data_IF_878054566864
#
_entry.id   IF_878054566864
#
_cell.length_a   1.000
_cell.length_b   1.000
_cell.length_c   1.000
_cell.angle_alpha   90.00
_cell.angle_beta   90.00
_cell.angle_gamma   90.00
#
_symmetry.space_group_name_H-M   'P 1'
#
loop_
_entity.id
_entity.type
_entity.pdbx_description
1 polymer ?
#
# COMPACT_ATOMS: atom_id res chain seq x y z
N UNK A 1 -12.13 -10.17 -6.22
CA UNK A 1 -11.61 -8.61 -7.11
C UNK A 1 -11.54 -8.93 -8.38
N UNK A 2 -11.46 -8.11 -9.44
CA UNK A 2 -11.07 -8.11 -10.54
C UNK A 2 -9.61 -7.56 -11.11
N UNK A 3 -8.52 -8.35 -11.35
CA UNK A 3 -7.42 -7.68 -11.93
C UNK A 3 -7.19 -7.55 -13.31
N UNK A 4 -6.94 -6.16 -13.59
CA UNK A 4 -6.89 -5.90 -14.87
C UNK A 4 -5.41 -5.03 -15.20
N UNK A 5 -4.92 -4.61 -16.36
CA UNK A 5 -3.83 -4.33 -16.47
C UNK A 5 -3.77 -3.12 -17.26
N UNK A 6 -3.24 -1.85 -16.54
CA UNK A 6 -3.37 -0.55 -16.62
C UNK A 6 -1.86 0.43 -16.82
N UNK A 7 -2.12 0.66 -18.14
CA UNK A 7 -0.70 1.05 -18.32
C UNK A 7 0.37 -0.24 -18.65
N UNK A 8 -0.12 -1.68 -18.06
CA UNK A 8 1.84 -2.14 -18.43
C UNK A 8 1.91 -2.34 -16.45
N UNK A 9 0.72 -2.31 -15.47
CA UNK A 9 1.28 -2.63 -14.52
C UNK A 9 -0.54 -3.55 -13.87
N UNK A 10 -0.58 -4.71 -13.49
CA UNK A 10 -1.12 -5.13 -12.38
C UNK A 10 -1.76 -3.82 -11.61
N UNK A 11 -3.33 -3.90 -11.84
CA UNK A 11 -4.16 -3.77 -10.49
C UNK A 11 -5.27 -4.14 -9.95
N UNK A 12 -5.63 -4.39 -8.91
CA UNK A 12 -6.98 -4.66 -8.66
C UNK A 12 -8.12 -3.66 -8.29
N UNK A 13 -9.11 -4.11 -9.17
CA UNK A 13 -10.36 -3.08 -9.00
C UNK A 13 -11.34 -3.85 -7.91
N UNK A 14 -11.35 -3.15 -6.78
CA UNK A 14 -12.35 -3.37 -5.57
C UNK A 14 -12.58 -2.15 -5.04
N UNK A 15 -13.34 -2.21 -4.27
CA UNK A 15 -13.57 -1.44 -2.50
C UNK A 15 -12.91 -1.70 -1.32
N UNK A 16 -13.13 -0.74 -0.56
CA UNK A 16 -12.36 -1.37 0.72
C UNK A 16 -12.65 -2.52 1.50
N UNK A 17 -14.06 -2.73 1.20
CA UNK A 17 -14.85 -3.84 2.32
C UNK A 17 -14.28 -4.97 1.47
N UNK A 18 -14.37 -4.73 -0.06
CA UNK A 18 -13.63 -6.10 -0.66
C UNK A 18 -12.88 -6.43 -0.69
N UNK A 19 -11.59 -5.60 -0.53
CA UNK A 19 -10.39 -5.52 -0.19
C UNK A 19 -10.20 -6.38 1.07
N UNK A 20 -10.62 -5.45 2.53
CA UNK A 20 -11.02 -6.05 3.87
C UNK A 20 -11.34 -7.59 4.01
N UNK A 21 -12.50 -7.83 3.28
CA UNK A 21 -12.78 -9.37 3.14
C UNK A 21 -12.50 -10.18 2.75
N UNK A 22 -11.57 -9.82 1.64
CA UNK A 22 -10.54 -10.87 0.93
C UNK A 22 -8.72 -11.40 1.69
N UNK A 23 -8.66 -9.91 2.88
CA UNK A 23 -7.66 -9.86 3.22
C UNK A 23 -7.98 -10.93 4.36
N UNK A 24 -9.11 -10.89 5.26
CA UNK A 24 -9.59 -11.40 6.51
C UNK A 24 -9.33 -12.83 5.65
N UNK A 25 -10.25 -13.22 4.96
CA UNK A 25 -10.41 -14.59 4.29
C UNK A 25 -8.96 -15.23 4.08
N UNK A 26 -8.29 -14.16 3.29
CA UNK A 26 -6.72 -15.21 3.12
C UNK A 26 -5.99 -15.76 4.67
N UNK A 27 -6.09 -14.67 5.46
CA UNK A 27 -5.60 -15.33 6.74
C UNK A 27 -6.54 -15.81 7.83
N UNK A 28 -7.68 -16.42 7.66
CA UNK A 28 -8.07 -17.98 7.88
C UNK A 28 -8.02 -18.64 7.38
N UNK A 29 -7.70 -18.91 6.35
CA UNK A 29 -6.90 -19.97 5.58
C UNK A 29 -5.70 -20.06 5.34
N UNK A 30 -4.98 -19.52 6.56
CA UNK A 30 -3.72 -19.52 6.18
C UNK A 30 -2.81 -19.04 5.23
N UNK A 31 -3.35 -18.37 3.98
CA UNK A 31 -2.61 -17.89 2.58
C UNK A 31 -2.04 -16.75 2.57
N UNK A 32 -0.39 -16.94 3.22
CA UNK A 32 0.26 -15.83 3.13
C UNK A 32 -0.21 -15.05 1.55
N UNK A 33 -0.33 -13.57 2.27
CA UNK A 33 -0.96 -12.19 0.85
C UNK A 33 0.04 -11.02 1.17
N UNK A 34 0.65 -10.84 0.27
CA UNK A 34 1.72 -9.79 0.29
C UNK A 34 0.36 -8.55 -0.78
N UNK A 35 0.67 -7.45 0.18
CA UNK A 35 -0.02 -6.16 -0.17
C UNK A 35 0.70 -4.82 -0.74
N UNK A 36 0.90 -4.11 -1.59
CA UNK A 36 0.69 -3.27 -2.51
C UNK A 36 -0.44 -2.07 -2.68
N UNK A 37 0.06 -0.52 -2.29
CA UNK A 37 -0.83 0.71 -3.19
C UNK A 37 -0.09 0.90 -3.98
N UNK A 38 -0.54 1.18 -5.14
CA UNK A 38 -0.48 1.91 -6.60
C UNK A 38 -0.56 3.44 -6.55
N UNK A 39 0.32 4.18 -6.82
CA UNK A 39 -0.40 6.09 -6.94
C UNK A 39 0.47 6.40 -8.40
N UNK A 40 0.10 7.34 -8.76
CA UNK A 40 0.52 8.03 -10.14
C UNK A 40 2.20 7.75 -10.13
N UNK A 41 2.57 8.39 -9.29
CA UNK A 41 4.20 8.41 -8.95
C UNK A 41 4.72 6.92 -9.01
N UNK A 42 4.47 6.33 -8.11
CA UNK A 42 4.78 4.35 -8.49
C UNK A 42 4.80 3.72 -9.61
N UNK A 43 4.30 3.83 -10.15
CA UNK A 43 3.38 3.54 -11.55
C UNK A 43 4.63 4.40 -12.26
N UNK A 44 4.78 5.30 -12.36
CA UNK A 44 5.66 6.14 -13.02
C UNK A 44 7.46 5.31 -12.99
N UNK A 45 7.57 5.15 -11.86
CA UNK A 45 8.99 4.95 -11.41
C UNK A 45 8.84 3.43 -11.57
N UNK A 46 8.09 2.66 -11.24
CA UNK A 46 7.85 1.11 -11.93
C UNK A 46 8.50 0.82 -13.45
N UNK A 47 8.43 1.72 -14.18
CA UNK A 47 8.62 1.81 -15.81
C UNK A 47 10.24 2.50 -15.72
N UNK A 48 11.12 3.27 -14.63
CA UNK A 48 12.31 2.86 -15.43
C UNK A 48 13.17 2.10 -13.97
N UNK A 49 12.59 1.76 -13.08
CA UNK A 49 13.30 0.65 -11.78
C UNK A 49 12.75 -0.50 -12.01
N UNK A 50 13.45 -1.49 -12.81
CA UNK A 50 12.83 -2.94 -12.58
C UNK A 50 12.71 -3.84 -11.45
N UNK A 51 13.68 -3.17 -10.43
CA UNK A 51 13.58 -4.09 -9.22
C UNK A 51 11.94 -3.35 -8.05
N UNK A 52 11.34 -2.28 -8.60
CA UNK A 52 9.93 -1.84 -7.92
C UNK A 52 9.27 -2.36 -8.89
N UNK A 53 9.18 -2.67 -10.23
CA UNK A 53 8.70 -3.41 -10.64
C UNK A 53 8.51 -4.61 -10.85
N UNK A 54 9.65 -5.31 -10.61
CA UNK A 54 8.97 -6.71 -10.67
C UNK A 54 8.34 -6.77 -9.00
N UNK A 55 8.78 -6.21 -8.06
CA UNK A 55 8.11 -6.83 -6.26
C UNK A 55 7.07 -5.99 -6.21
N UNK A 56 6.65 -5.28 -7.32
CA UNK A 56 5.07 -4.70 -7.33
C UNK A 56 4.01 -5.64 -7.54
N UNK A 57 4.59 -6.30 -8.54
CA UNK A 57 3.82 -7.36 -10.27
C UNK A 57 4.13 -8.67 -8.98
N UNK A 58 4.55 -8.93 -7.98
CA UNK A 58 4.72 -9.93 -7.31
C UNK A 58 3.69 -9.90 -5.96
N UNK A 59 3.13 -8.81 -5.71
CA UNK A 59 2.37 -8.92 -4.84
C UNK A 59 0.63 -9.55 -5.15
N UNK A 60 0.07 -10.22 -4.28
CA UNK A 60 -1.14 -10.75 -4.48
C UNK A 60 -2.28 -9.78 -4.44
N UNK A 61 -2.22 -8.69 -3.51
CA UNK A 61 -3.04 -7.61 -4.01
C UNK A 61 -2.75 -5.89 -4.33
N UNK A 62 -3.10 -5.39 -4.94
CA UNK A 62 -2.23 -3.88 -5.82
C UNK A 62 -3.10 -3.18 -5.84
N UNK A 63 -3.73 -2.61 -4.49
CA UNK A 63 -5.24 -1.73 -4.73
C UNK A 63 -4.77 0.03 -5.16
N UNK A 64 -5.70 0.62 -5.43
CA UNK A 64 -5.50 1.69 -5.82
C UNK A 64 -5.55 2.97 -4.58
N UNK A 65 -4.58 3.45 -4.45
CA UNK A 65 -4.28 4.42 -3.59
C UNK A 65 -4.29 6.30 -4.22
N UNK A 66 -3.89 6.60 -5.31
CA UNK A 66 -4.13 7.60 -6.14
C UNK A 66 -4.82 8.31 -6.25
N UNK A 67 -5.54 8.81 -6.41
CA UNK A 67 -7.11 9.81 -7.30
C UNK A 67 -6.26 9.59 -8.73
N UNK A 68 -5.47 10.28 -8.97
CA UNK A 68 -4.70 10.46 -10.33
C UNK A 68 -4.97 8.77 -11.15
N UNK A 69 -4.48 7.80 -10.23
CA UNK A 69 -5.05 6.39 -10.80
C UNK A 69 -6.54 5.53 -11.06
N UNK A 70 -7.25 6.62 -10.39
CA UNK A 70 -8.56 6.08 -10.04
C UNK A 70 -9.46 6.62 -11.68
N UNK A 71 -9.11 8.00 -11.82
CA UNK A 71 -9.29 8.52 -12.98
C UNK A 71 -9.00 8.53 -14.13
N UNK A 72 -7.53 7.72 -14.16
CA UNK A 72 -7.12 7.45 -15.74
C UNK A 72 -8.00 6.13 -16.21
N UNK A 73 -7.64 5.19 -14.99
CA UNK A 73 -8.39 3.90 -14.64
C UNK A 73 -9.51 4.04 -15.29
N UNK A 74 -10.99 5.02 -15.05
CA UNK A 74 -12.17 5.49 -15.68
C UNK A 74 -12.08 6.13 -16.93
N UNK A 75 -10.70 6.77 -17.28
CA UNK A 75 -10.56 7.34 -18.75
C UNK A 75 -10.82 5.89 -19.92
N UNK A 76 -10.02 5.35 -19.60
CA UNK A 76 -9.26 4.11 -19.99
C UNK A 76 -10.86 3.19 -19.92
N UNK A 77 -11.93 3.55 -19.52
CA UNK A 77 -12.96 2.59 -19.90
C UNK A 77 -13.53 2.02 -18.32
N UNK A 78 -11.85 1.46 -17.27
CA UNK A 78 -12.33 0.17 -15.97
C UNK A 78 -13.78 1.02 -15.07
N UNK A 79 -14.10 0.45 -14.72
CA UNK A 79 -15.21 0.55 -13.60
C UNK A 79 -14.67 0.49 -12.34
N UNK A 80 -13.95 1.96 -11.69
CA UNK A 80 -13.10 1.93 -10.57
C UNK A 80 -14.31 2.07 -9.42
N UNK A 81 -14.91 1.25 -8.39
CA UNK A 81 -16.15 1.78 -7.55
C UNK A 81 -15.41 3.04 -7.02
N UNK A 82 -14.06 2.71 -5.51
CA UNK A 82 -13.43 3.93 -5.48
C UNK A 82 -11.35 3.27 -5.42
N UNK A 83 -11.61 4.44 -4.59
CA UNK A 83 -10.08 5.01 -4.09
C UNK A 83 -9.82 4.07 -2.56
N UNK A 84 -8.68 3.22 -2.78
CA UNK A 84 -8.40 1.88 -1.73
C UNK A 84 -7.24 3.00 -0.98
N UNK A 85 -7.26 3.57 0.12
CA UNK A 85 -5.90 4.85 0.66
C UNK A 85 -5.64 3.62 1.43
N UNK A 86 -4.53 3.82 0.97
CA UNK A 86 -3.33 2.78 1.82
C UNK A 86 -3.50 3.44 3.46
N UNK A 87 -3.58 4.49 4.04
CA UNK A 87 -3.73 5.25 5.23
C UNK A 87 -5.49 4.49 5.82
N UNK A 88 -6.33 4.36 5.08
CA UNK A 88 -7.75 4.12 5.63
C UNK A 88 -7.82 2.78 5.34
N UNK A 89 -7.19 1.92 4.85
CA UNK A 89 -6.44 0.24 4.55
C UNK A 89 -6.44 -0.01 6.14
N UNK A 90 -5.10 0.78 6.51
CA UNK A 90 -4.44 0.45 7.57
C UNK A 90 -5.50 0.29 8.58
N UNK A 91 -6.31 1.38 9.01
CA UNK A 91 -7.28 1.83 9.57
C UNK A 91 -8.57 0.65 9.98
N UNK A 92 -8.86 0.06 8.83
CA UNK A 92 -9.93 -0.95 8.46
C UNK A 92 -9.54 -2.33 8.64
N UNK A 93 -7.88 -2.92 8.60
CA UNK A 93 -7.22 -4.18 8.83
C UNK A 93 -7.02 -3.49 10.11
N UNK A 94 -6.78 -2.92 10.74
CA UNK A 94 -6.61 -2.73 12.49
C UNK A 94 -7.83 -3.01 12.98
N UNK A 95 -8.95 -2.22 12.87
CA UNK A 95 -10.43 -2.82 12.86
C UNK A 95 -10.81 -4.54 12.58
N UNK A 96 -10.82 -5.14 11.54
CA UNK A 96 -10.87 -6.12 11.33
C UNK A 96 -10.20 -7.07 12.22
N UNK A 97 -8.95 -6.93 12.50
CA UNK A 97 -7.73 -7.49 13.34
C UNK A 97 -8.27 -8.03 14.88
N UNK A 98 -9.07 -6.49 15.27
CA UNK A 98 -9.31 -6.60 16.43
C UNK A 98 -10.63 -7.56 16.76
N UNK A 99 -11.77 -7.53 15.90
CA UNK A 99 -13.18 -8.29 15.86
C UNK A 99 -12.48 -9.72 15.70
N UNK A 100 -11.69 -10.04 15.02
CA UNK A 100 -11.89 -11.26 14.69
C UNK A 100 -10.11 -12.22 15.47
N UNK A 101 -9.39 -11.34 16.04
CA UNK A 101 -8.61 -11.32 17.06
C UNK A 101 -7.10 -11.81 16.80
N UNK A 102 -7.17 -11.40 15.85
CA UNK A 102 -5.86 -11.23 15.03
C UNK A 102 -4.73 -10.42 15.06
N UNK A 103 -3.44 -11.08 15.78
CA UNK A 103 -2.00 -10.60 15.88
C UNK A 103 -1.37 -9.28 14.76
N UNK A 104 -1.31 -8.26 14.93
CA UNK A 104 -0.39 -7.37 14.22
C UNK A 104 0.92 -7.13 14.61
N UNK A 105 1.92 -6.94 13.78
CA UNK A 105 3.67 -6.53 14.30
C UNK A 105 3.66 -4.83 13.38
N UNK A 106 4.15 -4.33 13.91
CA UNK A 106 4.38 -2.97 13.61
C UNK A 106 5.84 -2.69 13.02
N UNK A 107 6.24 -2.60 12.12
CA UNK A 107 7.81 -2.55 11.53
C UNK A 107 8.04 -1.47 10.55
N UNK A 108 9.43 -0.61 10.86
CA UNK A 108 9.66 0.74 10.02
C UNK A 108 9.94 1.95 11.23
N UNK A 109 9.85 2.85 10.41
CA UNK A 109 10.12 4.42 10.66
C UNK A 109 10.97 4.40 11.67
N UNK A 110 11.30 5.32 12.22
CA UNK A 110 12.08 5.71 13.33
C UNK A 110 11.44 5.47 14.85
N UNK A 111 12.34 4.89 16.37
CA UNK A 111 11.84 4.87 17.15
C UNK A 111 10.85 5.51 17.96
N UNK A 112 10.71 6.41 17.85
CA UNK A 112 9.69 7.44 18.48
C UNK A 112 8.40 7.17 17.60
N UNK A 113 8.70 7.20 16.19
CA UNK A 113 7.44 6.58 15.35
C UNK A 113 6.68 5.85 15.53
N UNK A 114 7.47 4.32 15.56
CA UNK A 114 6.62 3.63 15.14
C UNK A 114 6.13 3.01 16.69
N UNK A 115 6.86 3.19 17.92
CA UNK A 115 5.81 3.48 19.40
C UNK A 115 5.02 4.29 19.48
N UNK A 116 4.86 5.12 18.88
CA UNK A 116 3.82 6.39 18.80
C UNK A 116 2.80 5.74 18.24
N UNK A 117 3.05 5.33 17.18
CA UNK A 117 2.15 4.61 16.47
C UNK A 117 1.48 3.30 17.23
N UNK A 118 2.09 2.67 17.52
CA UNK A 118 1.73 1.69 18.46
C UNK A 118 0.85 1.58 20.09
N UNK A 119 1.14 3.39 20.41
CA UNK A 119 0.12 3.04 21.12
C UNK A 119 -0.75 4.35 21.18
N UNK A 120 -0.95 5.12 20.02
CA UNK A 120 -2.47 5.36 19.57
C UNK A 120 -3.21 4.21 19.01
N UNK A 121 -2.45 3.23 18.22
CA UNK A 121 -3.52 2.57 17.76
C UNK A 121 -3.83 1.49 18.97
N UNK A 122 -3.25 1.22 19.57
CA UNK A 122 -4.21 0.51 21.03
C UNK A 122 -4.76 1.38 21.51
N UNK A 123 -4.75 2.55 22.12
CA UNK A 123 -5.72 3.63 22.38
C UNK A 123 -7.11 3.69 21.40
N UNK A 124 -6.54 3.70 20.24
CA UNK A 124 -8.23 3.54 19.18
C UNK A 124 -8.67 2.53 19.35
N UNK A 125 -7.80 0.83 19.46
CA UNK A 125 -8.09 0.14 18.93
C UNK A 125 -7.87 -1.09 20.49
N UNK A 126 -8.86 -0.86 21.47
CA UNK A 126 -8.34 -1.70 22.93
C UNK A 126 -8.66 -3.13 22.66
N UNK A 127 -9.40 -3.84 22.04
CA UNK A 127 -8.84 -5.35 21.90
C UNK A 127 -8.51 -5.99 20.62
N UNK A 128 -7.32 -5.07 20.16
CA UNK A 128 -6.33 -5.46 19.08
C UNK A 128 -5.42 -6.01 20.25
N UNK A 129 -4.72 -7.32 19.36
CA UNK A 129 -3.50 -7.60 19.92
C UNK A 129 -2.46 -7.08 19.19
N UNK A 130 -1.30 -6.48 19.49
CA UNK A 130 -0.13 -5.76 19.26
C UNK A 130 0.66 -6.70 19.35
N UNK A 131 1.12 -7.59 18.74
CA UNK A 131 2.27 -8.71 19.01
C UNK A 131 3.74 -7.98 19.53
N UNK A 132 3.86 -7.16 18.72
CA UNK A 132 5.03 -5.97 19.22
C UNK A 132 5.38 -5.00 18.03
N UNK A 133 6.49 -4.07 18.01
CA UNK A 133 6.94 -3.58 17.31
C UNK A 133 8.50 -3.33 17.16
N UNK A 134 9.01 -2.67 16.20
CA UNK A 134 10.22 -2.41 15.73
C UNK A 134 10.51 -1.66 14.80
N UNK A 135 11.88 -0.66 14.94
CA UNK A 135 12.30 0.60 14.03
C UNK A 135 12.59 -0.07 12.89
N UNK A 136 12.76 1.07 12.03
CA UNK A 136 12.96 0.43 10.81
C UNK A 136 15.12 0.50 10.41
N UNK A 137 15.85 0.31 11.37
CA UNK A 137 17.12 0.52 11.22
C UNK A 137 17.53 -0.46 11.67
N UNK A 138 17.57 -1.59 11.56
CA UNK A 138 17.93 -3.25 11.89
C UNK A 138 18.76 -3.67 10.90
N UNK A 139 19.10 -2.81 9.87
CA UNK A 139 19.94 -4.06 8.61
C UNK A 139 21.20 -4.41 8.84
N UNK A 140 21.80 -4.06 9.83
CA UNK A 140 22.89 -4.91 10.21
C UNK A 140 22.54 -6.16 10.95
N UNK A 141 21.54 -6.46 11.49
CA UNK A 141 21.16 -7.77 11.85
C UNK A 141 19.49 -8.00 11.68
N UNK A 142 18.68 -8.22 10.39
CA UNK A 142 17.87 -8.28 10.11
C UNK A 142 17.24 -9.45 10.31
N UNK A 143 18.06 -11.01 10.93
CA UNK A 143 17.91 -12.40 11.33
C UNK A 143 16.93 -11.91 12.65
N UNK A 144 17.78 -11.23 13.48
CA UNK A 144 17.06 -11.30 14.60
C UNK A 144 15.56 -10.43 14.74
N UNK A 145 15.70 -9.25 13.43
CA UNK A 145 13.89 -8.61 13.83
C UNK A 145 13.31 -10.02 13.01
N UNK A 146 13.64 -10.56 12.73
CA UNK A 146 12.76 -11.90 11.31
C UNK A 146 12.46 -13.07 12.65
N UNK A 147 13.64 -13.11 13.27
CA UNK A 147 12.99 -13.95 14.48
C UNK A 147 11.63 -13.35 15.85
N UNK A 148 12.46 -12.46 15.91
CA UNK A 148 11.51 -11.79 16.90
C UNK A 148 10.01 -11.59 16.24
N UNK A 149 9.78 -11.37 15.05
CA UNK A 149 8.61 -11.09 14.34
C UNK A 149 7.95 -12.86 14.60
N UNK A 150 8.75 -13.68 14.23
CA UNK A 150 7.84 -15.06 14.01
C UNK A 150 7.48 -15.97 15.35
N UNK A 151 8.45 -15.22 16.70
CA UNK A 151 8.07 -15.49 18.30
C UNK A 151 7.17 -14.88 18.12
N UNK A 152 6.73 -13.74 18.09
CA UNK A 152 5.84 -12.81 18.25
C UNK A 152 4.19 -13.58 18.49
N UNK A 153 4.30 -14.31 17.29
CA UNK A 153 3.02 -15.08 16.36
C UNK A 153 1.60 -14.11 16.31
N UNK A 154 2.23 -12.92 15.24
CA UNK A 154 2.03 -11.62 14.83
C UNK A 154 1.25 -12.77 13.28
N UNK A 155 0.16 -12.23 12.94
CA UNK A 155 -0.25 -13.01 11.68
C UNK A 155 -0.38 -11.84 10.45
N UNK A 156 -0.37 -10.36 11.16
CA UNK A 156 -0.35 -9.39 9.90
C UNK A 156 1.01 -8.60 10.19
N UNK A 157 1.96 -7.92 9.59
CA UNK A 157 2.70 -7.54 9.30
C UNK A 157 2.76 -5.90 8.20
N UNK A 158 2.36 -4.65 9.46
CA UNK A 158 2.59 -3.44 8.08
C UNK A 158 4.13 -2.96 8.34
N UNK A 159 4.42 -2.68 7.57
CA UNK A 159 6.03 -2.31 7.31
C UNK A 159 6.15 -0.57 6.33
N UNK A 160 6.52 0.14 7.44
CA UNK A 160 7.01 1.46 7.05
C UNK A 160 8.17 1.42 6.64
N UNK A 161 9.20 0.77 5.44
CA UNK A 161 10.11 1.11 5.26
C UNK A 161 10.10 1.47 3.83
N UNK A 162 11.29 2.89 3.41
CA UNK A 162 10.94 3.10 2.15
C UNK A 162 11.56 1.73 1.00
N UNK A 163 11.21 2.00 0.24
CA UNK A 163 11.27 1.21 -1.24
C UNK A 163 12.87 1.48 -1.82
N UNK A 164 13.88 0.30 -1.84
CA UNK A 164 13.33 -0.58 -2.76
C UNK A 164 13.44 -1.98 -1.41
N UNK A 165 14.24 -1.01 -0.07
CA UNK A 165 14.62 -1.68 1.30
C UNK A 165 13.58 -2.98 1.05
N UNK A 166 12.33 -2.34 1.87
CA UNK A 166 10.98 -2.89 2.13
C UNK A 166 10.50 -4.08 1.55
N UNK A 167 10.69 -3.89 0.02
CA UNK A 167 10.65 -5.25 -1.23
C UNK A 167 11.78 -6.32 -0.93
N UNK A 168 12.89 -5.78 -0.93
CA UNK A 168 13.97 -6.90 -0.29
C UNK A 168 13.81 -7.99 0.54
N UNK A 169 13.42 -6.88 2.02
CA UNK A 169 13.34 -7.39 2.69
C UNK A 169 11.67 -8.83 3.33
N UNK A 170 10.81 -8.03 2.41
CA UNK A 170 9.66 -9.19 2.70
C UNK A 170 10.01 -10.53 1.52
N UNK A 171 10.68 -9.88 -0.16
CA UNK A 171 11.18 -10.79 -0.47
C UNK A 171 12.19 -12.20 -0.29
N UNK A 172 12.82 -11.56 0.56
CA UNK A 172 14.05 -12.34 1.12
C UNK A 172 13.60 -13.24 2.53
N UNK A 173 12.51 -12.96 3.07
CA UNK A 173 12.48 -13.50 4.48
C UNK A 173 10.73 -14.01 4.68
N UNK A 174 9.82 -13.72 3.57
CA UNK A 174 8.71 -13.89 3.34
C UNK A 174 7.97 -15.28 4.33
N UNK A 175 9.21 -16.60 3.62
CA UNK A 175 8.82 -17.74 4.72
C UNK A 175 9.44 -18.04 5.77
N UNK A 176 10.16 -17.45 6.34
CA UNK A 176 10.75 -17.22 7.89
C UNK A 176 10.03 -16.37 9.02
N UNK A 177 8.80 -15.32 7.98
CA UNK A 177 8.67 -14.42 8.87
C UNK A 177 7.44 -14.95 9.79
N UNK A 178 6.88 -16.25 9.25
CA UNK A 178 5.54 -16.53 9.87
C UNK A 178 4.25 -15.69 10.06
N UNK A 179 3.98 -15.48 9.15
CA UNK A 179 3.19 -14.12 9.05
C UNK A 179 1.85 -14.64 7.84
N UNK A 180 0.68 -14.22 8.36
CA UNK A 180 -0.39 -14.28 7.34
C UNK A 180 -0.48 -12.87 5.87
N UNK A 181 -0.53 -11.95 6.44
CA UNK A 181 -0.54 -11.04 5.78
C UNK A 181 0.79 -9.48 5.95
N UNK A 182 1.35 -9.42 4.56
CA UNK A 182 2.05 -8.10 4.97
C UNK A 182 1.48 -7.12 4.36
N UNK A 183 1.28 -5.65 4.66
CA UNK A 183 1.19 -4.64 3.49
C UNK A 183 2.49 -3.34 4.08
N UNK A 184 3.14 -3.07 2.76
CA UNK A 184 3.72 -1.79 2.86
C UNK A 184 2.84 -0.53 3.06
N UNK A 185 2.89 0.05 4.52
CA UNK A 185 2.66 1.47 4.89
C UNK A 185 3.42 2.78 4.92
N UNK A 186 4.71 2.59 4.48
CA UNK A 186 5.13 3.81 3.94
C UNK A 186 5.22 4.84 5.24
N UNK A 187 5.00 5.89 4.54
CA UNK A 187 4.40 7.27 5.63
C UNK A 187 2.84 7.20 6.23
N UNK A 188 2.01 6.42 6.13
CA UNK A 188 1.41 6.29 7.49
C UNK A 188 1.46 6.12 8.66
N UNK A 189 2.94 5.30 9.13
CA UNK A 189 3.40 5.45 10.63
C UNK A 189 3.19 6.99 10.98
N UNK A 190 3.93 8.20 10.02
CA UNK A 190 4.13 9.47 10.68
C UNK A 190 2.48 10.04 10.86
N UNK A 191 1.94 9.60 9.45
CA UNK A 191 0.63 10.16 9.80
C UNK A 191 -0.19 9.96 11.10
N UNK A 192 -0.29 8.21 11.66
CA UNK A 192 -0.69 7.98 12.86
C UNK A 192 -0.38 8.43 13.93
N UNK A 193 0.97 8.72 14.08
CA UNK A 193 1.96 9.15 15.25
C UNK A 193 1.68 10.61 14.69
N UNK A 194 1.28 11.00 14.30
CA UNK A 194 1.07 12.50 14.52
C UNK A 194 2.09 13.52 13.94
N UNK A 195 2.93 13.05 13.58
CA UNK A 195 4.18 14.06 12.94
C UNK A 195 4.19 13.99 11.79
N UNK A 196 2.89 13.87 10.59
CA UNK A 196 2.33 14.62 9.55
C UNK A 196 0.89 14.36 9.40
N UNK A 197 0.59 15.64 9.40
CA UNK A 197 -0.86 16.17 9.31
C UNK A 197 -1.39 15.96 7.99
N UNK A 198 -2.73 14.85 7.99
CA UNK A 198 -3.35 14.16 6.85
C UNK A 198 -4.21 15.49 6.27
N UNK A 199 -4.52 15.48 4.96
CA UNK A 199 -5.59 16.44 4.53
C UNK A 199 -6.55 16.75 5.17
N UNK A 200 -7.50 17.49 5.24
CA UNK A 200 -8.97 17.57 6.35
C UNK A 200 -10.08 17.00 5.13
N UNK A 201 -10.75 16.22 6.14
CA UNK A 201 -11.73 15.12 5.37
C UNK A 201 -12.27 15.39 4.13
N UNK A 202 -12.55 16.50 4.24
CA UNK A 202 -13.25 17.38 2.86
C UNK A 202 -12.23 17.10 1.69
N UNK A 203 -11.06 17.58 1.92
CA UNK A 203 -10.31 16.92 0.63
C UNK A 203 -9.73 15.86 0.71
N UNK A 204 -10.32 14.85 1.61
CA UNK A 204 -9.46 13.35 1.33
C UNK A 204 -11.13 12.93 0.22
N UNK A 205 -12.23 13.15 0.46
CA UNK A 205 -13.33 12.88 -0.35
C UNK A 205 -13.51 13.53 -1.43
N UNK A 206 -12.95 14.89 -1.74
CA UNK A 206 -12.52 14.97 -2.80
C UNK A 206 -11.23 14.74 -4.02
N UNK A 207 -10.82 13.98 -3.30
CA UNK A 207 -9.84 13.45 -4.10
C UNK A 207 -8.19 14.21 -3.84
N UNK A 208 -8.30 15.59 -3.29
CA UNK A 208 -7.21 16.51 -3.50
C UNK A 208 -6.60 16.30 -2.03
N UNK A 209 -6.43 15.58 -1.42
CA UNK A 209 -4.85 14.87 -0.88
C UNK A 209 -3.36 14.96 -1.49
N UNK A 210 -3.27 14.94 -2.94
CA UNK A 210 -2.10 15.36 -3.48
C UNK A 210 -1.87 16.80 -3.63
N UNK A 211 -2.67 17.98 -3.64
CA UNK A 211 -2.67 19.42 -3.56
C UNK A 211 -2.25 19.41 -1.93
N UNK A 212 -3.09 18.92 -0.93
CA UNK A 212 -2.69 19.37 0.46
C UNK A 212 -1.28 18.96 0.82
N UNK A 213 -0.61 18.09 0.40
CA UNK A 213 0.63 17.65 0.46
C UNK A 213 1.87 18.95 -0.72
N UNK A 214 0.69 19.09 -1.98
CA UNK A 214 1.56 20.49 -2.52
C UNK A 214 2.14 21.39 -1.32
N UNK A 215 1.29 21.77 -1.12
CA UNK A 215 0.98 23.29 0.03
C UNK A 215 1.88 22.99 1.64
N UNK A 216 2.08 21.75 2.21
CA UNK A 216 3.15 21.25 2.82
C UNK A 216 4.43 21.20 2.42
N UNK A 217 4.67 20.81 1.31
CA UNK A 217 6.21 20.63 0.64
C UNK A 217 6.01 20.99 -0.73
N UNK A 218 6.05 22.49 -1.39
CA UNK A 218 5.62 22.92 -2.37
C UNK A 218 6.94 22.85 -3.47
N UNK A 219 8.57 23.00 -2.80
CA UNK A 219 9.63 22.54 -3.27
C UNK A 219 9.91 21.17 -4.55
N UNK A 220 9.34 20.06 -3.20
CA UNK A 220 9.29 19.01 -3.29
C UNK A 220 8.50 18.22 -4.47
N UNK A 221 7.56 18.76 -3.62
CA UNK A 221 5.89 18.17 -4.14
C UNK A 221 5.55 18.58 -5.90
N UNK A 222 5.51 19.32 -5.58
CA UNK A 222 5.60 20.12 -6.94
C UNK A 222 6.26 19.68 -8.46
N UNK A 223 7.49 19.80 -8.09
CA UNK A 223 8.67 19.25 -9.54
C UNK A 223 8.27 17.67 -9.21
N UNK A 224 8.11 17.10 -8.37
CA UNK A 224 7.85 15.71 -8.36
C UNK A 224 6.29 15.42 -9.25
N UNK A 225 5.02 15.75 -8.71
CA UNK A 225 3.85 15.85 -9.72
C UNK A 225 3.72 16.40 -11.36
N UNK A 226 4.51 17.44 -11.43
CA UNK A 226 4.86 17.99 -12.87
C UNK A 226 5.09 17.01 -13.71
N UNK A 227 6.47 16.01 -13.13
CA UNK A 227 6.89 15.28 -13.72
C UNK A 227 6.42 14.09 -13.84
N UNK A 228 5.61 13.63 -13.30
CA UNK A 228 4.82 12.05 -12.98
C UNK A 228 4.03 12.51 -13.56
N UNK A 229 2.64 13.77 -13.09
CA UNK A 229 1.61 13.90 -13.93
C UNK A 229 1.49 13.64 -15.02
N UNK A 230 2.50 14.42 -15.62
CA UNK A 230 2.95 14.48 -17.62
C UNK A 230 3.14 13.97 -18.52
N UNK A 231 3.98 12.86 -17.13
CA UNK A 231 4.63 11.66 -18.42
C UNK A 231 3.06 10.58 -18.01
N UNK A 232 2.54 10.46 -16.81
CA UNK A 232 1.29 9.80 -17.29
C UNK A 232 0.06 10.36 -18.41
N UNK A 233 -0.15 11.28 -17.91
CA UNK A 233 -1.29 12.15 -18.90
C UNK A 233 -1.30 11.85 -19.87
N UNK A 234 0.60 11.35 -20.81
CA UNK A 234 1.01 11.52 -22.29
C UNK A 234 0.37 10.12 -22.57
N UNK A 235 1.02 9.00 -21.23
CA UNK A 235 0.68 7.72 -20.64
C UNK A 235 -0.67 7.08 -21.48
N UNK A 236 -1.75 7.92 -20.46
CA UNK A 236 -2.86 8.32 -21.14
C UNK A 236 -3.61 7.87 -22.09
N UNK A 237 -3.15 9.38 -22.71
CA UNK A 237 -3.55 9.47 -24.31
C UNK A 237 -2.88 8.62 -25.24
N UNK A 238 -1.96 8.20 -25.27
CA UNK A 238 -1.10 7.20 -25.91
C UNK A 238 -1.88 5.42 -26.02
N UNK A 239 -2.32 5.27 -24.53
CA UNK A 239 -3.19 3.83 -24.51
C UNK A 239 -4.58 4.26 -25.18
N UNK A 240 -5.15 5.48 -24.86
CA UNK A 240 -6.62 5.77 -25.41
C UNK A 240 -6.75 5.75 -26.63
N UNK A 241 -5.68 6.58 -27.67
CA UNK A 241 -5.25 5.84 -28.87
C UNK A 241 -4.65 5.19 -29.92
N UNK A 242 -4.74 3.89 -28.68
CA UNK A 242 -4.46 2.37 -29.58
C UNK A 242 -5.54 1.94 -29.62
N UNK A 243 -4.85 1.43 -31.48
CA UNK A 243 -6.14 0.75 -31.91
C UNK A 243 -6.08 -0.61 -30.76
N UNK A 244 -7.88 -0.91 -30.67
CA UNK A 244 -8.23 -2.29 -30.21
C UNK A 244 -7.94 -2.89 -30.65
N UNK A 245 -7.13 -4.17 -30.56
CA UNK A 245 -6.92 -5.21 -30.95
C UNK A 245 -8.23 -5.97 -31.78
N UNK A 246 -8.67 -6.45 -32.90
CA UNK A 246 -9.68 -6.80 -33.45
C UNK A 246 -9.64 -8.10 -32.50
N UNK A 247 -10.77 -8.47 -32.01
CA UNK A 247 -11.01 -10.21 -31.63
C UNK A 247 -11.40 -10.83 -32.80
N UNK A 248 -10.15 -11.78 -33.36
CA UNK A 248 -10.16 -12.42 -34.33
C UNK A 248 -10.97 -13.44 -33.09
N UNK A 249 -12.29 -13.47 -34.32
CA UNK A 249 -13.33 -14.76 -34.28
C UNK A 249 -12.53 -15.76 -35.41
N UNK A 250 -12.35 -16.38 -33.92
CA UNK A 250 -11.82 -18.02 -34.59
C UNK A 250 -13.82 -18.62 -34.48
N UNK A 251 -13.99 -19.05 -36.11
CA UNK A 251 -14.91 -19.58 -36.67
C UNK A 251 -14.51 -21.10 -36.38
#
# INVERSE_FOLDING_TARGET
MKRVNFLGCPIDISCMSETVATICSSIHSGHFTQHVVINVAKLIHMRSDPQLNTSVRSCDIINIDGMGIVWGARFLGHKVPERVAGVDLFHELLAMSADNGFSVYLLGAENEVVSSTANRVQQLYPALKIAGYHHGYFWNDEKTVVEKIRESGAQLLFVAITSPKKENFINRWREELGIDFVMGVGGTFDVVAGKVKRAPLWMQRWGLEWFYRVIQEPKRMWKRYLLTNSKFAWLLIKEKLRPTPKKTSNN
#
